data_IF_687508974831
#
_entry.id   IF_687508974831
#
_cell.length_a   1.000
_cell.length_b   1.000
_cell.length_c   1.000
_cell.angle_alpha   90.00
_cell.angle_beta   90.00
_cell.angle_gamma   90.00
#
_symmetry.space_group_name_H-M   'P 1'
#
loop_
_entity.id
_entity.type
_entity.pdbx_description
1 polymer ?
#
# COMPACT_ATOMS: atom_id res chain seq x y z
N UNK A 1 -31.68 -25.14 -18.84
CA UNK A 1 -30.34 -26.10 -18.22
C UNK A 1 -29.44 -25.58 -18.59
N UNK A 2 -28.63 -24.82 -17.59
CA UNK A 2 -27.55 -23.76 -17.78
C UNK A 2 -26.47 -24.84 -17.47
N UNK A 3 -25.70 -25.01 -18.55
CA UNK A 3 -24.45 -26.22 -18.42
C UNK A 3 -23.37 -24.87 -17.63
N UNK A 4 -22.73 -25.81 -16.67
CA UNK A 4 -22.04 -24.45 -15.73
C UNK A 4 -20.52 -24.52 -16.57
N UNK A 5 -20.42 -23.02 -17.36
CA UNK A 5 -19.28 -22.72 -18.00
C UNK A 5 -17.75 -22.33 -17.29
N UNK A 6 -17.50 -23.23 -16.30
CA UNK A 6 -16.55 -23.57 -15.64
C UNK A 6 -15.58 -24.35 -16.80
N UNK A 7 -15.48 -25.23 -17.51
CA UNK A 7 -15.14 -25.78 -18.34
C UNK A 7 -15.09 -26.08 -19.60
N UNK A 8 -13.70 -25.42 -20.70
CA UNK A 8 -14.66 -25.43 -21.95
C UNK A 8 -13.66 -26.69 -22.68
N UNK A 9 -14.11 -27.62 -23.76
CA UNK A 9 -13.70 -28.59 -24.53
C UNK A 9 -12.67 -28.01 -25.19
N UNK A 10 -11.42 -28.48 -24.96
CA UNK A 10 -10.46 -28.15 -25.50
C UNK A 10 -9.84 -29.16 -26.20
N UNK A 11 -8.63 -29.27 -27.30
CA UNK A 11 -8.51 -30.15 -28.27
C UNK A 11 -7.49 -30.73 -28.09
N UNK A 12 -7.20 -32.69 -28.47
CA UNK A 12 -6.63 -33.54 -27.88
C UNK A 12 -4.97 -33.16 -28.23
N UNK A 13 -4.23 -32.99 -28.08
CA UNK A 13 -2.89 -33.22 -28.29
C UNK A 13 -2.57 -33.76 -29.23
N UNK A 14 -1.66 -33.74 -30.29
CA UNK A 14 -1.12 -35.24 -31.42
C UNK A 14 -0.27 -35.56 -30.63
N UNK A 15 -0.15 -37.10 -31.02
CA UNK A 15 0.19 -37.98 -30.45
C UNK A 15 1.65 -38.37 -31.28
N UNK A 16 2.93 -37.34 -30.31
CA UNK A 16 3.96 -37.68 -31.23
C UNK A 16 4.52 -39.23 -31.54
N UNK A 17 5.30 -39.66 -32.46
CA UNK A 17 5.68 -41.13 -32.87
C UNK A 17 6.63 -41.51 -31.76
N UNK A 18 7.55 -40.19 -31.27
CA UNK A 18 8.18 -41.02 -30.09
C UNK A 18 7.60 -41.06 -28.86
N UNK A 19 6.61 -41.04 -28.64
CA UNK A 19 5.84 -41.30 -27.46
C UNK A 19 4.86 -42.99 -27.69
N UNK A 20 4.38 -43.41 -28.68
CA UNK A 20 4.41 -44.80 -29.37
C UNK A 20 5.87 -45.34 -28.77
N UNK A 21 6.85 -45.40 -29.29
CA UNK A 21 7.90 -46.11 -29.35
C UNK A 21 8.91 -46.02 -27.85
N UNK A 22 8.35 -44.77 -27.08
CA UNK A 22 8.77 -44.95 -25.55
C UNK A 22 7.97 -45.44 -24.65
N UNK A 23 6.77 -45.93 -24.61
CA UNK A 23 5.90 -46.50 -23.92
C UNK A 23 5.00 -45.33 -22.62
N UNK A 24 5.31 -44.06 -23.05
CA UNK A 24 5.20 -42.51 -22.50
C UNK A 24 3.57 -43.00 -22.58
N UNK A 25 2.85 -42.74 -21.32
CA UNK A 25 1.62 -42.71 -20.97
C UNK A 25 0.76 -41.32 -21.45
N UNK A 26 -0.08 -41.15 -22.38
CA UNK A 26 -1.08 -39.78 -22.42
C UNK A 26 -1.66 -39.75 -21.57
N UNK A 27 -0.76 -38.80 -20.37
CA UNK A 27 -1.74 -38.57 -19.39
C UNK A 27 -2.36 -37.20 -19.74
N UNK A 28 -1.73 -36.56 -20.32
CA UNK A 28 -2.23 -35.10 -20.97
C UNK A 28 -3.20 -35.04 -21.48
N UNK A 29 -3.68 -35.73 -22.57
CA UNK A 29 -4.62 -36.28 -23.22
C UNK A 29 -5.85 -37.08 -22.37
N UNK A 30 -5.40 -37.65 -21.04
CA UNK A 30 -6.73 -37.98 -20.49
C UNK A 30 -7.37 -36.69 -19.95
N UNK A 31 -6.33 -36.19 -19.35
CA UNK A 31 -6.80 -34.86 -18.59
C UNK A 31 -7.81 -33.89 -19.59
N UNK A 32 -7.39 -34.16 -20.56
CA UNK A 32 -7.93 -32.92 -21.62
C UNK A 32 -9.55 -33.66 -21.93
N UNK A 33 -9.20 -35.11 -22.28
CA UNK A 33 -10.40 -35.43 -21.90
C UNK A 33 -11.44 -35.72 -20.85
N UNK A 34 -10.97 -35.62 -19.55
CA UNK A 34 -11.88 -35.84 -18.21
C UNK A 34 -12.47 -34.02 -18.65
N UNK A 35 -11.46 -33.12 -18.86
CA UNK A 35 -12.20 -31.57 -18.90
C UNK A 35 -13.43 -31.97 -19.79
N UNK A 36 -13.07 -32.09 -21.10
CA UNK A 36 -13.91 -32.26 -22.48
C UNK A 36 -15.25 -33.41 -21.36
N UNK A 37 -15.23 -33.75 -20.77
CA UNK A 37 -16.16 -34.88 -20.06
C UNK A 37 -17.10 -33.45 -19.12
N UNK A 38 -16.34 -33.01 -18.40
CA UNK A 38 -16.56 -31.80 -17.32
C UNK A 38 -17.11 -30.95 -18.04
N UNK A 39 -17.18 -30.62 -19.19
CA UNK A 39 -17.59 -29.19 -19.79
C UNK A 39 -19.07 -29.72 -20.71
N UNK A 40 -18.98 -31.32 -21.17
CA UNK A 40 -20.16 -31.49 -21.84
C UNK A 40 -21.55 -31.58 -20.90
N UNK A 41 -21.57 -32.20 -19.85
CA UNK A 41 -22.13 -33.16 -19.11
C UNK A 41 -22.44 -32.34 -17.50
N UNK A 42 -23.85 -32.21 -16.90
CA UNK A 42 -23.76 -31.44 -15.85
C UNK A 42 -23.34 -32.49 -14.79
N UNK A 43 -22.59 -31.63 -13.77
CA UNK A 43 -21.07 -31.85 -13.18
C UNK A 43 -21.83 -33.38 -12.06
N UNK A 44 -23.33 -33.17 -11.59
CA UNK A 44 -23.35 -34.52 -10.80
C UNK A 44 -24.22 -34.97 -11.54
N UNK A 45 -24.58 -35.64 -12.87
CA UNK A 45 -24.55 -36.49 -13.28
C UNK A 45 -23.31 -37.15 -13.84
N UNK A 46 -22.32 -36.93 -13.97
CA UNK A 46 -20.65 -37.55 -14.05
C UNK A 46 -20.88 -38.50 -12.78
N UNK A 47 -20.11 -40.14 -13.26
CA UNK A 47 -19.87 -41.13 -11.67
C UNK A 47 -18.61 -41.31 -12.03
N UNK A 48 -18.28 -41.85 -11.28
CA UNK A 48 -16.42 -42.18 -10.79
C UNK A 48 -16.22 -42.92 -12.07
N UNK A 49 -17.04 -43.87 -12.60
CA UNK A 49 -17.05 -44.60 -13.94
C UNK A 49 -17.20 -44.09 -15.00
N UNK A 50 -17.36 -42.87 -15.44
CA UNK A 50 -17.22 -42.28 -16.43
C UNK A 50 -15.69 -41.86 -16.51
N UNK A 51 -15.10 -41.47 -15.48
CA UNK A 51 -14.20 -40.85 -15.26
C UNK A 51 -12.61 -42.20 -15.59
N UNK A 52 -12.98 -43.52 -14.89
CA UNK A 52 -12.38 -44.58 -14.92
C UNK A 52 -12.44 -45.02 -16.08
N UNK A 53 -13.13 -44.74 -17.51
CA UNK A 53 -13.44 -45.63 -18.49
C UNK A 53 -12.54 -44.85 -19.49
N UNK A 54 -12.39 -43.36 -19.10
CA UNK A 54 -11.59 -42.47 -19.99
C UNK A 54 -10.01 -42.66 -19.89
N UNK A 55 -9.75 -43.60 -18.35
CA UNK A 55 -8.24 -43.37 -17.95
C UNK A 55 -7.78 -44.79 -18.48
N UNK A 56 -8.80 -45.81 -18.47
CA UNK A 56 -8.48 -47.09 -18.80
C UNK A 56 -8.02 -47.12 -20.60
N UNK A 57 -8.93 -46.25 -21.20
CA UNK A 57 -8.25 -46.26 -22.78
C UNK A 57 -6.55 -45.99 -22.73
N UNK A 58 -6.49 -44.90 -22.21
CA UNK A 58 -5.36 -44.33 -22.01
C UNK A 58 -4.17 -45.36 -20.84
N UNK A 59 -4.63 -46.71 -20.35
CA UNK A 59 -3.88 -47.61 -19.86
C UNK A 59 -3.27 -46.80 -18.39
N UNK A 60 -4.17 -45.62 -17.92
CA UNK A 60 -3.65 -45.26 -16.52
C UNK A 60 -4.54 -45.15 -15.39
N UNK A 61 -3.88 -45.11 -14.32
CA UNK A 61 -4.35 -45.22 -12.84
C UNK A 61 -4.94 -43.83 -12.07
N UNK A 62 -5.81 -43.36 -11.79
CA UNK A 62 -6.34 -42.25 -11.24
C UNK A 62 -5.06 -41.95 -10.36
N UNK A 63 -4.32 -42.46 -9.58
CA UNK A 63 -3.45 -42.90 -7.75
C UNK A 63 -2.40 -43.30 -8.73
N UNK A 64 -1.64 -43.93 -9.40
CA UNK A 64 -0.45 -44.66 -9.49
C UNK A 64 0.03 -43.12 -10.87
N UNK A 65 -0.39 -42.75 -11.61
CA UNK A 65 -0.25 -42.62 -12.30
C UNK A 65 -0.29 -40.30 -13.13
N UNK A 66 -1.04 -40.07 -11.42
CA UNK A 66 -1.60 -39.06 -11.75
C UNK A 66 -0.96 -37.85 -10.59
N UNK A 67 -0.06 -37.00 -10.28
CA UNK A 67 0.21 -36.22 -9.35
C UNK A 67 -0.84 -35.78 -8.69
N UNK A 68 -1.05 -35.89 -7.25
CA UNK A 68 -2.39 -34.65 -7.17
C UNK A 68 -2.67 -33.22 -7.66
N UNK A 69 -1.65 -32.82 -8.31
CA UNK A 69 -1.51 -31.68 -8.71
C UNK A 69 -2.12 -31.55 -10.68
N UNK A 70 -1.98 -32.10 -11.39
CA UNK A 70 -2.92 -32.07 -12.19
C UNK A 70 -4.51 -32.17 -12.10
N UNK A 71 -5.11 -33.21 -11.20
CA UNK A 71 -6.21 -33.29 -10.75
C UNK A 71 -6.43 -32.31 -10.36
N UNK A 72 -6.13 -31.78 -9.15
CA UNK A 72 -6.21 -30.87 -8.31
C UNK A 72 -6.44 -29.05 -8.87
N UNK A 73 -5.55 -29.46 -10.08
CA UNK A 73 -5.84 -28.07 -11.60
C UNK A 73 -7.29 -27.91 -11.71
N UNK A 74 -7.83 -29.47 -12.30
CA UNK A 74 -9.48 -29.05 -12.49
C UNK A 74 -10.01 -28.91 -11.63
N UNK A 75 -9.85 -29.19 -9.91
CA UNK A 75 -10.81 -28.48 -9.23
C UNK A 75 -10.81 -27.09 -8.79
N UNK A 76 -9.54 -26.88 -8.87
CA UNK A 76 -9.11 -25.33 -8.88
C UNK A 76 -10.12 -24.12 -9.74
N UNK A 77 -9.83 -25.16 -11.33
CA UNK A 77 -10.51 -24.18 -11.94
C UNK A 77 -12.27 -24.13 -11.77
N UNK A 78 -12.97 -25.41 -11.55
CA UNK A 78 -14.11 -25.26 -10.81
C UNK A 78 -14.33 -24.22 -9.32
N UNK A 79 -13.87 -24.43 -8.93
CA UNK A 79 -13.73 -23.55 -7.44
C UNK A 79 -13.22 -21.96 -7.51
N UNK A 80 -12.38 -21.73 -8.64
CA UNK A 80 -12.67 -19.91 -9.01
C UNK A 80 -14.09 -19.69 -9.54
N UNK A 81 -14.56 -20.54 -10.72
CA UNK A 81 -16.08 -20.26 -11.26
C UNK A 81 -16.46 -19.82 -9.67
N UNK A 82 -17.10 -20.76 -9.57
CA UNK A 82 -17.74 -20.62 -7.85
C UNK A 82 -17.54 -19.47 -7.45
N UNK A 83 -16.52 -19.04 -7.27
CA UNK A 83 -16.11 -17.54 -6.64
C UNK A 83 -16.30 -16.37 -7.52
N UNK A 84 -16.68 -16.44 -8.50
CA UNK A 84 -16.31 -15.39 -9.16
C UNK A 84 -17.69 -14.21 -9.35
N UNK A 85 -18.70 -14.59 -8.27
CA UNK A 85 -19.69 -13.69 -7.89
C UNK A 85 -19.52 -13.47 -6.25
N UNK A 86 -18.39 -13.74 -5.75
CA UNK A 86 -17.77 -13.64 -4.86
C UNK A 86 -18.90 -14.58 -3.95
N UNK A 87 -19.97 -15.40 -4.28
CA UNK A 87 -20.85 -16.21 -3.53
C UNK A 87 -20.63 -17.12 -3.67
N UNK A 88 -20.47 -18.47 -2.14
CA UNK A 88 -20.49 -19.96 -2.89
C UNK A 88 -21.64 -20.41 -1.59
N UNK A 89 -22.42 -21.29 -3.45
CA UNK A 89 -24.12 -21.33 -2.74
C UNK A 89 -24.19 -22.88 -2.30
N UNK A 90 -24.93 -23.49 -1.78
CA UNK A 90 -25.16 -24.77 -0.90
C UNK A 90 -25.03 -25.71 -2.01
N UNK A 91 -25.51 -25.33 -3.02
CA UNK A 91 -25.64 -26.58 -4.90
C UNK A 91 -23.67 -26.13 -5.43
N UNK A 92 -23.31 -24.76 -4.95
CA UNK A 92 -22.05 -25.48 -5.62
C UNK A 92 -21.17 -25.97 -4.60
N UNK A 93 -21.08 -25.54 -3.09
CA UNK A 93 -20.55 -26.92 -2.16
C UNK A 93 -21.34 -28.52 -2.41
N UNK A 94 -21.87 -28.54 -2.81
CA UNK A 94 -22.15 -30.01 -2.93
C UNK A 94 -21.58 -30.52 -4.18
N UNK A 95 -21.64 -29.71 -5.56
CA UNK A 95 -20.49 -29.82 -6.65
C UNK A 95 -19.44 -29.93 -6.06
N UNK A 96 -18.65 -28.99 -5.84
CA UNK A 96 -17.12 -29.61 -5.25
C UNK A 96 -17.15 -30.52 -4.21
N UNK A 97 -17.61 -30.79 -3.49
CA UNK A 97 -17.47 -32.16 -2.76
C UNK A 97 -18.11 -33.62 -4.20
N UNK A 98 -18.49 -33.24 -4.58
CA UNK A 98 -18.87 -34.32 -5.93
C UNK A 98 -17.52 -34.31 -6.66
N UNK A 99 -16.92 -33.66 -7.16
CA UNK A 99 -15.97 -33.70 -8.39
C UNK A 99 -14.43 -33.57 -7.36
N UNK A 100 -14.49 -33.61 -6.37
CA UNK A 100 -13.37 -34.29 -5.50
C UNK A 100 -13.47 -35.61 -5.50
N UNK A 101 -15.17 -36.23 -5.33
CA UNK A 101 -15.41 -37.90 -5.14
C UNK A 101 -14.66 -38.07 -7.05
N UNK A 102 -15.34 -37.57 -7.39
CA UNK A 102 -14.80 -38.39 -9.25
C UNK A 102 -13.55 -37.97 -9.60
N UNK A 103 -12.77 -37.16 -9.39
CA UNK A 103 -11.44 -36.82 -9.22
C UNK A 103 -10.40 -37.70 -8.36
N UNK A 104 -11.34 -38.53 -7.33
CA UNK A 104 -10.41 -38.83 -6.47
C UNK A 104 -9.31 -38.08 -5.73
N UNK A 105 -9.93 -37.17 -5.38
CA UNK A 105 -8.68 -35.84 -4.58
C UNK A 105 -8.49 -36.21 -3.30
N UNK A 106 -7.22 -36.68 -1.91
CA UNK A 106 -7.26 -36.60 -1.38
C UNK A 106 -7.82 -35.38 -0.66
N UNK A 107 -7.94 -35.28 1.07
CA UNK A 107 -8.38 -34.14 1.79
C UNK A 107 -7.25 -33.27 1.54
N UNK A 108 -6.11 -33.92 1.70
CA UNK A 108 -5.04 -32.61 1.14
C UNK A 108 -4.73 -31.88 0.12
N UNK A 109 -5.03 -32.19 -1.06
CA UNK A 109 -5.16 -32.03 -2.20
C UNK A 109 -5.82 -31.18 -1.96
N UNK A 110 -7.28 -31.32 -1.88
CA UNK A 110 -8.28 -30.15 -1.70
C UNK A 110 -7.97 -29.23 -0.53
N UNK A 111 -7.46 -29.52 0.44
CA UNK A 111 -7.11 -28.42 1.30
C UNK A 111 -6.05 -27.69 0.82
N UNK A 112 -5.24 -27.90 -0.07
CA UNK A 112 -4.49 -27.50 -0.61
C UNK A 112 -4.73 -26.06 -1.90
N UNK A 113 -5.55 -26.80 -2.42
CA UNK A 113 -6.34 -26.11 -3.47
C UNK A 113 -7.20 -25.35 -2.33
N UNK A 114 -8.06 -25.48 -1.96
CA UNK A 114 -8.74 -24.00 -0.92
C UNK A 114 -8.13 -22.79 -0.62
N UNK A 115 -7.02 -23.50 -0.17
CA UNK A 115 -5.84 -22.29 0.19
C UNK A 115 -5.09 -21.25 -0.68
N UNK A 116 -4.95 -22.06 -1.44
CA UNK A 116 -4.40 -21.49 -2.88
C UNK A 116 -5.19 -20.45 -3.36
N UNK A 117 -7.01 -20.98 -4.10
CA UNK A 117 -7.48 -20.59 -4.33
C UNK A 117 -8.22 -19.17 -3.11
N UNK A 118 -8.41 -19.69 -1.82
CA UNK A 118 -8.65 -18.61 -1.03
C UNK A 118 -7.85 -17.40 -0.82
N UNK A 119 -6.13 -17.49 -0.71
CA UNK A 119 -5.64 -16.35 -1.12
C UNK A 119 -5.43 -15.66 -2.10
N UNK A 120 -6.29 -15.94 -3.54
CA UNK A 120 -6.15 -15.48 -4.47
C UNK A 120 -7.58 -14.65 -4.38
N UNK A 121 -8.84 -15.03 -4.13
CA UNK A 121 -9.89 -14.45 -3.94
C UNK A 121 -9.75 -13.53 -3.17
N UNK A 122 -9.08 -13.56 -1.28
CA UNK A 122 -9.23 -12.79 -0.36
C UNK A 122 -8.00 -11.59 -0.90
N UNK A 123 -7.28 -11.76 -1.68
CA UNK A 123 -6.78 -10.80 -2.23
C UNK A 123 -7.10 -9.62 -3.57
N UNK A 124 -7.85 -10.53 -3.93
CA UNK A 124 -9.02 -9.64 -4.96
C UNK A 124 -9.82 -8.89 -4.24
N UNK A 125 -10.87 -10.16 -3.55
CA UNK A 125 -11.85 -8.95 -2.42
C UNK A 125 -11.21 -7.92 -1.60
N UNK A 126 -9.90 -7.99 -1.39
CA UNK A 126 -8.97 -6.76 -0.69
C UNK A 126 -8.93 -5.19 -1.64
N UNK A 127 -8.00 -6.06 -2.54
CA UNK A 127 -8.07 -5.26 -4.18
C UNK A 127 -9.27 -4.05 -3.95
N UNK A 128 -10.72 -4.64 -4.52
CA UNK A 128 -11.44 -3.95 -5.15
C UNK A 128 -12.23 -3.52 -3.52
N UNK A 129 -12.16 -3.58 -2.48
CA UNK A 129 -12.61 -2.82 -1.60
C UNK A 129 -10.98 -1.47 -1.46
N UNK A 130 -10.53 -1.82 -1.58
CA UNK A 130 -9.50 -0.49 -1.41
C UNK A 130 -9.71 0.21 -2.58
N UNK A 131 -10.44 -0.16 -3.97
CA UNK A 131 -10.75 0.92 -5.29
C UNK A 131 -11.85 1.70 -4.53
N UNK A 132 -12.64 1.55 -3.81
CA UNK A 132 -13.85 2.01 -3.08
C UNK A 132 -13.36 2.47 -1.85
N UNK A 133 -12.31 1.91 -0.99
CA UNK A 133 -12.11 2.72 0.16
C UNK A 133 -12.84 2.28 1.44
N UNK A 134 -13.78 1.21 1.05
CA UNK A 134 -15.04 0.98 2.32
C UNK A 134 -15.07 -0.76 1.93
N UNK A 135 -15.06 -1.68 2.82
CA UNK A 135 -15.27 -2.82 2.90
C UNK A 135 -16.60 -2.88 3.51
N UNK A 136 -17.79 -3.24 2.22
CA UNK A 136 -18.94 -3.14 2.38
C UNK A 136 -19.24 -4.48 3.46
N UNK A 137 -20.29 -4.35 3.94
CA UNK A 137 -20.67 -5.52 5.07
C UNK A 137 -21.39 -7.14 3.95
N UNK A 138 -21.43 -6.82 3.08
CA UNK A 138 -21.39 -8.28 1.84
C UNK A 138 -20.05 -9.03 1.57
N UNK A 139 -18.77 -7.89 1.82
CA UNK A 139 -17.28 -8.66 1.56
C UNK A 139 -17.01 -9.24 2.55
N UNK A 140 -17.45 -8.69 3.88
CA UNK A 140 -17.16 -8.82 5.30
C UNK A 140 -18.05 -10.19 5.24
N UNK A 141 -19.16 -10.74 4.80
CA UNK A 141 -20.19 -12.02 5.26
C UNK A 141 -19.64 -13.01 4.33
N UNK A 142 -18.72 -12.25 2.86
CA UNK A 142 -18.67 -13.08 1.78
C UNK A 142 -17.16 -14.04 2.45
N UNK A 143 -16.27 -12.99 3.11
CA UNK A 143 -14.63 -13.62 3.27
C UNK A 143 -15.45 -14.71 4.83
N UNK A 144 -16.04 -14.60 5.75
CA UNK A 144 -16.55 -15.10 6.72
C UNK A 144 -17.51 -16.68 6.38
N UNK A 145 -17.66 -16.34 4.90
CA UNK A 145 -18.57 -17.89 4.38
C UNK A 145 -17.75 -18.00 3.66
N UNK A 146 -16.77 -18.10 3.19
CA UNK A 146 -15.60 -18.63 2.64
C UNK A 146 -14.72 -19.65 3.35
N UNK A 147 -14.66 -18.83 4.98
CA UNK A 147 -14.29 -19.65 6.13
C UNK A 147 -14.53 -21.21 6.14
N UNK A 148 -16.16 -20.81 6.83
CA UNK A 148 -16.87 -21.86 7.03
C UNK A 148 -17.39 -23.19 6.09
N UNK A 149 -17.28 -22.67 4.47
CA UNK A 149 -17.36 -23.62 3.48
C UNK A 149 -16.26 -24.15 3.11
N UNK A 150 -15.15 -24.30 3.28
CA UNK A 150 -14.05 -24.27 2.79
C UNK A 150 -13.11 -25.07 3.96
N UNK A 151 -13.88 -24.96 5.48
CA UNK A 151 -13.25 -25.86 6.42
C UNK A 151 -11.94 -25.58 6.36
N UNK A 152 -11.46 -24.08 6.07
CA UNK A 152 -9.93 -24.06 6.65
C UNK A 152 -9.52 -23.99 7.96
N UNK A 153 -8.00 -24.52 7.92
CA UNK A 153 -7.44 -24.37 9.31
C UNK A 153 -7.53 -23.01 9.96
N UNK A 154 -8.05 -22.84 11.31
CA UNK A 154 -7.91 -21.50 11.98
C UNK A 154 -6.53 -21.02 11.79
N UNK A 155 -5.23 -21.70 11.72
CA UNK A 155 -3.65 -21.49 11.53
C UNK A 155 -3.88 -20.51 10.40
N UNK A 156 -4.08 -21.22 9.21
CA UNK A 156 -3.69 -20.56 7.77
C UNK A 156 -4.38 -19.64 7.80
N UNK A 157 -5.73 -19.97 8.64
CA UNK A 157 -6.67 -18.37 7.88
C UNK A 157 -5.64 -16.82 9.11
N UNK A 158 -5.42 -17.13 9.76
CA UNK A 158 -4.54 -16.23 10.42
C UNK A 158 -3.20 -15.49 10.04
N UNK A 159 -3.05 -16.52 9.08
CA UNK A 159 -1.50 -16.64 8.22
C UNK A 159 -1.74 -15.22 6.97
N UNK A 160 -2.43 -16.03 5.91
CA UNK A 160 -3.37 -15.16 5.20
C UNK A 160 -3.73 -13.99 5.57
N UNK A 161 -4.81 -13.53 6.18
CA UNK A 161 -5.42 -12.82 7.35
C UNK A 161 -3.97 -11.39 7.51
N UNK A 162 -3.08 -12.15 7.98
CA UNK A 162 -2.25 -10.89 8.98
C UNK A 162 -1.07 -10.42 7.62
N UNK A 163 -0.70 -11.67 7.39
CA UNK A 163 0.16 -10.98 6.08
C UNK A 163 -0.54 -10.11 4.82
N UNK A 164 -2.25 -10.55 4.25
CA UNK A 164 -2.57 -9.48 3.28
C UNK A 164 -2.84 -8.02 4.01
N UNK A 165 -3.71 -8.56 5.24
CA UNK A 165 -4.42 -7.05 6.24
C UNK A 165 -2.92 -6.25 6.22
N UNK A 166 -1.84 -6.57 6.74
CA UNK A 166 -0.67 -5.84 6.76
C UNK A 166 0.06 -5.46 5.55
N UNK A 167 0.12 -5.75 4.68
CA UNK A 167 0.34 -4.93 3.02
C UNK A 167 -0.93 -4.14 2.80
N UNK A 168 -2.05 -4.70 3.23
CA UNK A 168 -3.21 -3.43 2.86
C UNK A 168 -2.82 -2.37 3.71
N UNK A 169 -2.83 -2.41 5.13
CA UNK A 169 -2.45 -1.51 5.70
C UNK A 169 -1.29 -0.52 5.65
N UNK A 170 -0.62 -1.11 5.43
CA UNK A 170 1.23 -0.31 4.59
C UNK A 170 0.45 0.63 2.94
N UNK A 171 -0.44 -0.30 2.39
CA UNK A 171 -0.80 0.63 1.43
C UNK A 171 -1.38 1.78 1.33
N UNK A 172 -2.72 1.87 2.48
CA UNK A 172 -3.21 2.80 2.55
C UNK A 172 -2.74 3.79 3.73
N UNK A 173 -1.54 3.50 4.52
CA UNK A 173 -0.46 4.12 5.04
C UNK A 173 0.13 4.93 3.89
N UNK A 174 0.99 4.46 3.42
CA UNK A 174 1.38 5.10 2.28
C UNK A 174 1.12 6.15 1.04
N UNK A 175 0.03 6.29 1.26
CA UNK A 175 -0.95 7.12 0.44
C UNK A 175 -1.28 6.89 -1.12
N UNK A 176 -0.80 5.26 -1.49
CA UNK A 176 -0.79 4.46 -2.72
C UNK A 176 -2.42 4.43 -3.35
N UNK A 177 -3.26 4.23 -2.23
CA UNK A 177 -4.44 4.59 -2.06
C UNK A 177 -5.51 5.88 -1.86
N UNK A 178 -4.73 7.14 -1.29
CA UNK A 178 -4.89 8.22 -0.66
C UNK A 178 -3.65 9.39 -0.81
N UNK A 179 -4.13 10.07 -2.42
CA UNK A 179 -3.28 11.59 -2.31
C UNK A 179 -3.36 12.51 -1.21
N UNK A 180 -3.44 11.53 0.28
CA UNK A 180 -3.79 12.69 0.91
C UNK A 180 -3.83 11.87 2.06
N UNK A 181 -3.28 13.01 3.17
CA UNK A 181 -2.30 12.44 4.45
C UNK A 181 -3.98 12.14 5.31
N UNK A 182 -3.70 11.18 6.11
CA UNK A 182 -4.85 10.29 6.85
C UNK A 182 -5.44 11.40 7.34
N UNK A 183 -6.86 11.70 7.72
CA UNK A 183 -7.71 11.74 8.90
C UNK A 183 -8.04 11.32 9.62
N UNK A 184 -8.52 11.64 10.32
CA UNK A 184 -8.84 11.10 11.68
C UNK A 184 -9.87 9.90 11.37
N UNK A 185 -10.99 10.79 10.41
CA UNK A 185 -12.34 9.82 10.06
C UNK A 185 -11.85 8.40 8.92
N UNK A 186 -10.46 8.85 8.28
CA UNK A 186 -9.81 7.13 7.67
C UNK A 186 -8.79 6.17 8.81
N UNK A 187 -8.50 6.98 9.96
CA UNK A 187 -7.90 6.22 10.57
C UNK A 187 -9.13 5.44 11.67
N UNK A 188 -9.77 5.90 11.98
CA UNK A 188 -11.44 5.23 12.22
C UNK A 188 -11.69 4.11 11.66
N UNK A 189 -11.93 4.64 10.32
CA UNK A 189 -11.90 3.48 9.28
C UNK A 189 -10.97 2.54 9.03
N UNK A 190 -9.90 2.46 9.23
CA UNK A 190 -8.63 1.77 9.32
C UNK A 190 -8.61 0.98 10.80
N UNK A 191 -8.82 1.34 11.72
CA UNK A 191 -9.46 1.03 13.00
C UNK A 191 -10.07 -0.70 12.79
N UNK A 192 -11.25 0.31 12.42
CA UNK A 192 -12.66 -0.61 11.83
C UNK A 192 -12.32 -1.74 10.99
N UNK A 193 -11.57 -1.14 10.03
CA UNK A 193 -11.32 -2.76 8.84
C UNK A 193 -10.13 -3.14 9.42
N UNK A 194 -9.23 -3.16 10.36
CA UNK A 194 -8.25 -4.10 11.42
C UNK A 194 -8.84 -4.61 12.63
N UNK A 195 -9.78 -4.50 12.78
CA UNK A 195 -11.26 -4.95 14.16
C UNK A 195 -11.63 -6.48 12.95
N UNK A 196 -12.38 -5.62 11.87
CA UNK A 196 -13.43 -7.09 11.39
C UNK A 196 -12.24 -7.65 10.40
N UNK A 197 -11.12 -7.49 10.31
CA UNK A 197 -9.73 -8.76 9.73
C UNK A 197 -9.18 -9.42 10.94
N UNK A 198 -9.49 -9.23 12.41
CA UNK A 198 -8.97 -9.94 13.42
C UNK A 198 -7.38 -9.80 13.43
N UNK A 199 -7.25 -8.65 12.58
CA UNK A 199 -5.46 -8.71 11.97
C UNK A 199 -4.97 -7.52 13.04
N UNK A 200 -4.43 -7.59 14.05
CA UNK A 200 -3.72 -7.28 14.90
C UNK A 200 -2.24 -6.15 14.14
N UNK A 201 -2.19 -5.44 13.53
CA UNK A 201 -1.02 -5.18 12.90
C UNK A 201 -0.23 -5.19 13.93
N UNK A 202 1.04 -5.88 13.77
CA UNK A 202 2.55 -5.72 14.75
C UNK A 202 2.98 -4.73 13.59
N UNK A 203 2.42 -3.26 13.70
CA UNK A 203 3.38 -2.34 13.65
C UNK A 203 4.96 -2.37 13.66
N UNK A 204 6.09 -2.58 13.20
CA UNK A 204 7.13 -1.59 13.22
C UNK A 204 7.42 -0.69 13.57
N UNK A 205 8.33 -0.09 14.54
CA UNK A 205 8.49 1.21 14.77
C UNK A 205 8.67 1.80 13.99
N UNK A 206 9.26 1.77 12.42
CA UNK A 206 8.98 2.73 11.36
C UNK A 206 7.84 2.72 10.74
N UNK A 207 6.68 1.82 10.88
CA UNK A 207 5.79 2.21 10.33
C UNK A 207 4.71 2.89 11.45
N UNK A 208 5.10 2.93 12.31
CA UNK A 208 4.27 3.80 13.17
C UNK A 208 4.56 5.37 13.62
N UNK A 209 5.91 5.36 13.28
CA UNK A 209 6.71 6.73 13.23
C UNK A 209 5.89 7.47 11.75
N UNK A 210 5.91 6.65 10.78
CA UNK A 210 5.26 7.31 9.37
C UNK A 210 3.93 7.53 9.68
N UNK A 211 2.85 6.61 9.90
CA UNK A 211 1.53 6.92 10.85
C UNK A 211 1.60 8.11 11.47
N UNK A 212 2.17 8.58 12.54
CA UNK A 212 2.16 9.79 13.39
C UNK A 212 2.37 10.89 12.79
N UNK A 213 3.30 10.59 11.44
CA UNK A 213 4.15 11.44 10.89
C UNK A 213 2.71 12.07 9.82
N UNK A 214 2.37 11.47 9.40
CA UNK A 214 1.24 11.42 8.08
C UNK A 214 -0.03 11.97 9.04
N UNK A 215 -0.06 11.66 9.64
CA UNK A 215 -1.46 12.22 10.94
C UNK A 215 -1.21 13.94 11.46
N UNK A 216 0.09 13.90 11.71
CA UNK A 216 0.54 15.42 11.59
C UNK A 216 0.57 16.14 10.98
N UNK A 217 0.98 15.88 9.66
CA UNK A 217 0.69 16.32 8.22
C UNK A 217 -1.03 16.62 8.16
N UNK A 218 -1.64 15.95 8.36
CA UNK A 218 -3.39 16.47 8.12
C UNK A 218 -3.49 17.37 9.29
N UNK A 219 -2.84 17.01 10.02
CA UNK A 219 -2.90 18.28 11.51
C UNK A 219 -2.89 19.63 10.47
N UNK A 220 -1.61 19.66 10.56
CA UNK A 220 -1.23 21.01 10.11
C UNK A 220 -1.59 21.84 8.88
N UNK A 221 -2.42 20.70 7.94
CA UNK A 221 -3.25 21.02 6.66
C UNK A 221 -4.80 21.71 7.00
N UNK A 222 -5.17 21.05 8.19
CA UNK A 222 -6.77 20.98 8.22
C UNK A 222 -7.24 21.70 9.91
N UNK A 223 -6.48 21.37 10.49
CA UNK A 223 -6.77 21.93 11.91
C UNK A 223 -6.09 23.14 12.70
N UNK A 224 -6.27 23.53 13.93
CA UNK A 224 -6.09 24.84 14.17
C UNK A 224 -4.33 24.56 14.34
N UNK A 225 -3.17 25.76 13.51
CA UNK A 225 -1.68 25.52 14.19
C UNK A 225 -1.33 25.16 15.39
N UNK A 226 -0.37 24.98 15.99
CA UNK A 226 -0.22 24.23 17.22
C UNK A 226 0.22 25.41 18.17
N UNK A 227 -0.06 26.14 19.32
CA UNK A 227 0.11 27.01 19.86
C UNK A 227 1.35 26.45 20.81
N UNK A 228 2.74 26.80 20.93
CA UNK A 228 4.03 26.59 21.37
C UNK A 228 4.32 27.74 22.51
N UNK A 229 4.37 27.57 23.66
CA UNK A 229 4.87 28.11 25.10
C UNK A 229 6.18 28.22 24.87
N UNK A 230 6.55 29.58 24.80
CA UNK A 230 8.25 29.83 24.35
C UNK A 230 8.91 31.13 24.92
N UNK A 231 9.95 30.40 25.92
CA UNK A 231 10.66 31.44 26.26
C UNK A 231 11.19 33.41 25.80
N UNK A 232 10.19 33.77 24.84
CA UNK A 232 10.71 34.68 23.89
C UNK A 232 9.33 35.84 24.13
N UNK A 233 10.17 37.23 24.42
CA UNK A 233 8.96 38.24 24.37
C UNK A 233 8.26 37.94 22.78
N UNK A 234 7.19 37.79 22.64
CA UNK A 234 5.98 38.22 21.66
C UNK A 234 5.51 39.05 21.50
N UNK A 235 4.66 39.38 20.53
CA UNK A 235 4.97 40.71 20.27
C UNK A 235 2.95 40.24 20.51
N UNK A 236 2.26 41.44 20.61
CA UNK A 236 0.63 41.13 20.57
C UNK A 236 0.16 40.34 19.56
N UNK A 237 0.01 38.95 19.78
CA UNK A 237 -1.61 38.42 18.96
C UNK A 237 -0.35 37.53 17.93
N UNK A 238 1.10 37.57 18.34
CA UNK A 238 1.88 36.68 17.95
C UNK A 238 1.84 35.55 18.85
N UNK A 239 2.00 34.42 17.85
CA UNK A 239 1.94 32.77 18.23
C UNK A 239 3.09 32.50 17.69
N UNK A 240 3.49 31.32 18.45
CA UNK A 240 4.53 30.08 18.10
C UNK A 240 3.88 28.94 17.82
N UNK A 241 4.53 28.83 16.20
CA UNK A 241 3.42 27.41 16.21
C UNK A 241 4.94 26.05 16.01
N UNK A 242 6.08 26.61 15.49
CA UNK A 242 7.01 25.30 15.55
C UNK A 242 8.50 25.99 16.20
N UNK A 243 9.09 25.00 16.92
CA UNK A 243 10.35 24.95 17.24
C UNK A 243 11.20 23.65 17.44
N UNK A 244 12.68 24.38 16.82
CA UNK A 244 13.51 23.20 16.77
C UNK A 244 15.06 23.21 17.24
N UNK A 245 15.47 22.35 17.32
CA UNK A 245 17.09 22.56 17.31
C UNK A 245 18.17 23.05 15.66
N UNK A 246 18.27 23.95 15.89
CA UNK A 246 18.81 24.52 13.96
C UNK A 246 20.28 24.92 14.00
N UNK A 247 21.16 24.46 13.32
CA UNK A 247 22.67 25.18 12.92
C UNK A 247 21.98 26.02 11.53
N UNK A 248 22.30 27.62 11.67
CA UNK A 248 22.10 28.32 10.50
C UNK A 248 23.49 28.16 9.86
N UNK A 249 22.98 28.49 8.85
CA UNK A 249 24.34 28.89 7.48
C UNK A 249 23.70 29.54 6.36
N UNK A 250 25.05 30.69 6.35
CA UNK A 250 24.88 31.91 5.56
C UNK A 250 25.30 31.98 4.24
N UNK A 251 24.87 32.23 3.28
CA UNK A 251 25.74 32.11 1.96
C UNK A 251 27.00 33.47 2.06
N UNK A 252 28.63 32.49 1.82
CA UNK A 252 29.44 33.82 1.60
C UNK A 252 29.35 34.64 0.66
N UNK A 253 29.17 34.16 -0.76
CA UNK A 253 28.57 35.19 -1.74
C UNK A 253 27.31 35.24 -2.54
N UNK A 254 26.59 36.38 -3.17
CA UNK A 254 25.44 36.50 -3.82
C UNK A 254 25.52 35.30 -5.03
N UNK A 255 26.56 34.57 -5.43
CA UNK A 255 26.24 33.91 -6.86
C UNK A 255 27.01 32.46 -5.83
N UNK A 256 27.01 31.73 -4.88
CA UNK A 256 27.58 30.57 -4.62
C UNK A 256 27.52 29.37 -5.29
N UNK A 257 28.27 28.47 -5.86
CA UNK A 257 28.51 26.99 -6.48
C UNK A 257 27.81 26.30 -5.21
N UNK A 258 27.03 25.67 -5.58
CA UNK A 258 26.50 24.26 -4.93
C UNK A 258 25.10 25.36 -4.64
N UNK A 259 24.80 26.27 -5.05
CA UNK A 259 23.75 26.99 -4.81
C UNK A 259 23.11 27.56 -6.38
N UNK A 260 23.90 26.53 -7.84
CA UNK A 260 23.46 26.26 -8.76
C UNK A 260 21.81 26.55 -9.12
N UNK A 261 21.20 26.16 -8.29
CA UNK A 261 19.26 26.35 -8.17
C UNK A 261 18.92 27.40 -7.22
N UNK A 262 19.96 28.72 -7.17
CA UNK A 262 20.00 30.00 -5.65
C UNK A 262 19.85 30.88 -6.97
N UNK A 263 19.07 30.75 -8.17
CA UNK A 263 18.95 31.94 -9.05
C UNK A 263 17.52 32.44 -8.56
N UNK A 264 17.50 33.78 -8.44
CA UNK A 264 16.37 34.38 -7.75
C UNK A 264 15.63 33.56 -8.36
N UNK A 265 14.03 33.27 -7.38
CA UNK A 265 13.04 32.48 -7.72
C UNK A 265 12.15 33.26 -8.56
N UNK A 266 11.75 32.25 -9.80
CA UNK A 266 10.79 33.98 -10.06
C UNK A 266 9.53 34.65 -9.06
N UNK A 267 9.49 35.62 -9.56
CA UNK A 267 8.14 36.73 -8.31
C UNK A 267 7.31 36.18 -8.23
N UNK A 268 6.77 34.85 -8.69
CA UNK A 268 5.57 34.31 -8.60
C UNK A 268 6.07 32.69 -8.50
N UNK A 269 7.27 32.48 -7.69
CA UNK A 269 7.44 31.08 -7.93
C UNK A 269 7.15 30.87 -6.03
N UNK A 270 7.01 31.60 -5.08
CA UNK A 270 6.46 31.26 -4.21
C UNK A 270 4.84 31.07 -3.63
N UNK A 271 4.29 31.86 -4.60
CA UNK A 271 2.73 31.33 -4.84
C UNK A 271 2.21 30.31 -5.54
N UNK A 272 3.09 30.10 -6.97
CA UNK A 272 2.79 28.73 -7.33
C UNK A 272 2.84 27.47 -6.09
N UNK A 273 4.01 27.28 -5.35
CA UNK A 273 4.03 26.39 -4.42
C UNK A 273 3.52 26.56 -3.21
N UNK A 274 3.05 28.01 -2.56
CA UNK A 274 1.36 27.82 -1.89
C UNK A 274 0.63 27.35 -2.47
N UNK A 275 0.04 27.43 -3.47
CA UNK A 275 -0.84 27.29 -4.54
C UNK A 275 -1.21 25.65 -4.45
N UNK A 276 0.22 24.55 -4.50
CA UNK A 276 0.13 23.40 -4.04
C UNK A 276 0.53 22.88 -3.19
N UNK A 277 -0.64 22.53 -2.52
CA UNK A 277 -0.60 21.93 -1.41
C UNK A 277 0.13 20.68 -0.87
N UNK A 278 0.22 19.90 -1.47
CA UNK A 278 1.01 18.37 -1.83
C UNK A 278 2.74 19.11 -1.83
N UNK A 279 3.25 19.91 -2.03
CA UNK A 279 4.47 20.41 -2.37
C UNK A 279 5.32 20.49 -1.16
N UNK A 280 5.04 20.84 0.22
CA UNK A 280 5.47 20.51 1.69
C UNK A 280 5.72 19.07 1.99
N UNK A 281 5.00 17.94 1.64
CA UNK A 281 5.03 16.38 2.03
C UNK A 281 5.97 15.89 1.44
N UNK A 282 6.45 16.17 0.31
CA UNK A 282 7.76 15.34 -0.08
C UNK A 282 9.00 16.15 -0.28
N UNK A 283 9.89 16.26 0.35
CA UNK A 283 10.69 16.91 0.68
C UNK A 283 12.02 16.67 -0.84
N UNK A 284 11.40 17.66 -1.92
CA UNK A 284 11.26 17.87 -3.39
C UNK A 284 13.47 17.37 -3.49
N UNK A 285 13.96 18.69 -2.47
CA UNK A 285 15.60 18.91 -3.21
C UNK A 285 15.82 17.67 -2.01
N UNK A 286 16.24 16.48 -1.80
CA UNK A 286 17.05 15.29 -1.18
C UNK A 286 17.64 16.03 0.16
N UNK A 287 18.63 15.68 0.54
CA UNK A 287 19.67 17.11 1.30
C UNK A 287 20.47 17.62 0.97
N UNK A 288 20.60 18.80 0.79
CA UNK A 288 21.28 19.82 1.04
C UNK A 288 22.48 19.46 0.95
N UNK A 289 23.42 19.22 0.56
CA UNK A 289 25.04 19.29 0.37
C UNK A 289 25.47 20.95 0.59
N UNK A 290 26.03 21.15 1.53
CA UNK A 290 26.55 22.99 1.58
C UNK A 290 28.03 22.83 1.66
N UNK A 291 28.91 23.33 0.38
CA UNK A 291 30.56 23.64 0.13
C UNK A 291 30.87 23.96 1.80
N UNK A 292 32.21 23.88 2.35
CA UNK A 292 32.16 24.43 3.56
C UNK A 292 33.26 25.91 3.26
N UNK A 293 33.78 26.52 2.13
CA UNK A 293 33.93 27.66 1.50
C UNK A 293 32.90 28.61 0.98
N UNK A 294 31.46 27.87 0.60
CA UNK A 294 30.34 28.66 0.79
C UNK A 294 29.20 28.96 1.20
N UNK A 295 29.31 28.43 2.38
CA UNK A 295 28.31 28.41 3.64
C UNK A 295 29.32 28.44 4.76
N UNK A 296 28.25 29.87 5.54
CA UNK A 296 29.30 30.25 7.23
C UNK A 296 28.50 29.77 7.83
N UNK A 297 28.69 28.42 8.62
CA UNK A 297 27.83 28.09 9.91
C UNK A 297 27.83 28.76 11.22
N UNK A 298 26.95 28.92 11.88
CA UNK A 298 26.85 29.43 13.18
C UNK A 298 27.01 27.85 14.19
N UNK A 299 27.23 28.58 15.60
CA UNK A 299 27.10 28.17 16.40
C UNK A 299 25.45 27.31 16.79
N UNK A 300 25.15 26.25 17.06
CA UNK A 300 23.78 25.32 17.11
C UNK A 300 22.94 26.46 18.14
N UNK A 301 21.71 26.60 17.96
CA UNK A 301 20.98 27.15 18.23
C UNK A 301 19.04 26.36 18.22
N UNK A 302 18.50 27.27 18.45
CA UNK A 302 16.65 26.92 18.01
C UNK A 302 16.31 28.25 17.56
N UNK A 303 15.63 27.38 16.71
CA UNK A 303 14.52 28.06 15.24
C UNK A 303 13.23 28.10 15.56
N UNK A 304 12.44 29.13 16.36
CA UNK A 304 11.45 29.67 16.55
C UNK A 304 10.25 30.02 15.20
N UNK A 305 9.61 29.34 14.47
CA UNK A 305 8.28 29.76 13.49
C UNK A 305 7.18 30.55 14.26
N UNK A 306 6.71 31.88 14.16
CA UNK A 306 5.72 32.30 14.36
C UNK A 306 4.79 32.67 13.39
N UNK A 307 3.13 33.17 13.79
CA UNK A 307 2.91 33.65 12.66
C UNK A 307 2.67 35.07 11.95
N UNK A 308 4.30 35.27 12.36
CA UNK A 308 4.86 36.71 12.07
C UNK A 308 6.33 37.31 11.80
N UNK A 309 6.83 36.06 12.10
CA UNK A 309 8.51 35.75 11.61
C UNK A 309 9.08 34.58 11.93
N UNK A 310 10.16 34.01 11.53
CA UNK A 310 11.10 32.88 12.31
C UNK A 310 12.26 34.14 12.93
N UNK A 311 12.58 32.94 13.89
CA UNK A 311 13.80 33.76 14.85
C UNK A 311 14.50 32.31 15.07
N UNK A 312 16.07 33.10 14.67
CA UNK A 312 16.69 32.41 14.86
C UNK A 312 17.57 32.50 16.56
N UNK A 313 17.56 31.75 17.81
CA UNK A 313 18.16 32.54 18.72
C UNK A 313 19.77 31.60 19.13
N UNK A 314 20.69 31.83 19.35
CA UNK A 314 21.90 31.02 19.85
C UNK A 314 22.50 32.03 21.38
N UNK A 315 23.21 31.35 22.01
CA UNK A 315 23.98 32.53 22.88
C UNK A 315 24.52 33.59 22.49
N UNK A 316 24.72 33.54 21.62
CA UNK A 316 25.85 34.79 20.61
C UNK A 316 25.13 35.84 19.55
N UNK A 317 23.51 35.02 19.25
CA UNK A 317 22.75 35.79 18.20
C UNK A 317 21.60 35.61 18.47
N UNK A 318 20.76 36.70 18.35
CA UNK A 318 19.53 36.65 18.03
C UNK A 318 18.88 37.04 16.54
N UNK A 319 18.46 36.38 15.89
CA UNK A 319 18.45 36.92 14.09
C UNK A 319 16.57 36.68 14.18
N UNK A 320 16.15 37.92 13.91
CA UNK A 320 14.58 37.56 13.15
C UNK A 320 14.56 38.12 11.34
N UNK A 321 13.65 37.12 11.30
CA UNK A 321 13.45 37.17 9.79
C UNK A 321 11.65 37.38 9.42
N UNK A 322 11.43 38.68 9.22
CA UNK A 322 9.61 38.54 9.00
C UNK A 322 9.63 38.04 7.78
N UNK A 323 8.21 37.47 8.38
CA UNK A 323 7.57 36.63 7.14
C UNK A 323 7.56 37.41 5.47
N UNK A 324 7.14 38.77 5.68
CA UNK A 324 6.94 39.53 4.38
C UNK A 324 8.15 39.50 3.50
N UNK A 325 9.61 39.23 4.38
CA UNK A 325 10.85 39.63 4.03
C UNK A 325 11.49 38.17 3.12
N UNK A 326 10.26 37.50 2.89
CA UNK A 326 10.91 35.80 2.42
C UNK A 326 10.19 36.05 0.98
N UNK A 327 10.75 36.14 -0.18
CA UNK A 327 10.80 36.06 -0.91
C UNK A 327 10.07 34.41 -1.89
N UNK A 328 11.58 33.53 -1.44
CA UNK A 328 10.92 31.76 -1.26
C UNK A 328 11.57 31.10 -0.50
N UNK A 329 11.14 29.88 -0.56
CA UNK A 329 11.77 28.64 0.58
C UNK A 329 11.85 27.55 0.25
N UNK A 330 12.46 26.89 0.08
CA UNK A 330 12.87 25.48 -0.21
C UNK A 330 13.57 24.88 1.12
N UNK A 331 12.10 23.22 0.82
CA UNK A 331 12.92 22.28 2.55
C UNK A 331 13.74 21.18 1.42
N UNK A 332 14.34 20.53 2.12
CA UNK A 332 15.39 19.41 2.07
C UNK A 332 15.06 18.53 3.42
N UNK A 333 15.61 17.27 3.27
CA UNK A 333 15.57 16.39 4.09
C UNK A 333 16.30 16.76 5.52
N UNK A 334 17.07 17.60 5.31
CA UNK A 334 18.15 17.95 6.30
C UNK A 334 18.06 19.69 6.93
N UNK A 335 17.18 20.31 6.46
CA UNK A 335 16.70 21.74 6.66
C UNK A 335 15.63 22.35 5.65
N UNK A 336 15.93 24.04 5.80
CA UNK A 336 15.03 24.83 5.17
C UNK A 336 15.89 25.92 4.46
N UNK A 337 16.32 26.23 3.02
CA UNK A 337 16.32 27.34 2.37
C UNK A 337 15.84 28.37 2.44
N UNK A 338 15.98 29.65 2.83
CA UNK A 338 15.45 30.39 2.89
C UNK A 338 15.70 31.79 1.65
N UNK A 339 14.81 32.28 0.69
CA UNK A 339 15.45 33.02 0.26
C UNK A 339 14.43 34.64 -0.12
N UNK A 340 15.40 35.42 0.37
CA UNK A 340 14.69 36.41 1.52
C UNK A 340 15.06 38.05 0.23
N UNK A 341 13.76 38.49 0.52
CA UNK A 341 13.43 39.93 -0.78
C UNK A 341 15.15 40.40 -0.90
N UNK A 342 15.95 40.83 -0.10
CA UNK A 342 17.29 41.27 0.31
C UNK A 342 18.05 40.79 0.91
N UNK A 343 19.16 40.42 1.20
CA UNK A 343 20.16 40.13 1.67
C UNK A 343 20.71 38.42 0.60
N UNK A 344 21.27 37.97 1.65
CA UNK A 344 22.03 36.22 1.21
C UNK A 344 20.88 35.09 1.60
N UNK A 345 21.13 34.40 0.85
CA UNK A 345 20.33 33.44 1.34
C UNK A 345 20.92 32.74 2.41
N UNK A 346 19.50 32.23 3.04
CA UNK A 346 20.16 31.48 5.15
C UNK A 346 19.13 29.81 4.56
N UNK A 347 20.50 28.82 5.14
CA UNK A 347 19.73 27.57 5.66
C UNK A 347 19.78 27.00 6.75
N UNK A 348 18.74 26.89 7.17
CA UNK A 348 18.76 26.57 8.77
C UNK A 348 18.63 25.03 8.51
N UNK A 349 19.96 24.20 9.01
CA UNK A 349 19.85 23.07 8.91
C UNK A 349 19.23 22.40 10.35
N UNK A 350 18.57 21.28 10.38
CA UNK A 350 17.69 20.82 11.43
C UNK A 350 17.79 19.72 10.90
N UNK A 351 17.96 18.60 12.72
CA UNK A 351 17.82 17.02 12.40
C UNK A 351 16.89 16.33 11.97
N UNK A 352 15.69 17.47 12.80
CA UNK A 352 14.43 16.47 12.49
C UNK A 352 13.80 17.70 12.29
N UNK A 353 12.32 17.08 11.80
CA UNK A 353 11.27 17.95 11.62
C UNK A 353 11.39 19.62 10.13
N UNK A 354 12.23 18.68 9.09
CA UNK A 354 12.47 20.04 8.18
C UNK A 354 10.99 20.40 7.69
N UNK A 355 10.12 19.41 7.25
CA UNK A 355 9.40 18.85 6.78
C UNK A 355 8.30 19.71 7.28
N UNK A 356 7.84 19.10 8.95
CA UNK A 356 6.74 19.78 9.56
C UNK A 356 7.20 21.54 9.82
N UNK A 357 8.36 21.88 9.78
CA UNK A 357 8.90 23.71 9.43
C UNK A 357 8.16 24.24 8.37
N UNK A 358 8.64 23.60 7.25
CA UNK A 358 8.51 23.83 5.93
C UNK A 358 6.70 23.83 5.67
N UNK A 359 5.83 23.11 6.24
CA UNK A 359 4.62 22.93 5.85
C UNK A 359 3.76 23.90 6.97
N UNK A 360 3.81 24.13 8.28
CA UNK A 360 3.69 25.28 8.64
C UNK A 360 4.15 26.68 8.31
N UNK A 361 5.51 26.48 7.65
CA UNK A 361 5.51 28.15 7.19
C UNK A 361 5.18 28.48 5.76
N UNK A 362 5.10 27.21 5.46
CA UNK A 362 3.82 27.54 4.01
C UNK A 362 2.59 28.04 4.05
N UNK A 363 1.89 26.72 5.01
CA UNK A 363 0.58 27.07 5.61
C UNK A 363 0.35 28.78 6.04
N UNK A 364 1.06 29.17 6.71
CA UNK A 364 1.24 30.69 7.44
C UNK A 364 1.26 31.63 6.49
N UNK A 365 2.42 31.50 5.34
CA UNK A 365 2.19 32.17 4.48
C UNK A 365 1.27 32.34 3.48
N UNK A 366 0.43 31.16 3.58
CA UNK A 366 -0.44 31.05 2.26
C UNK A 366 -1.71 32.24 2.67
N UNK A 367 -1.94 32.04 3.95
CA UNK A 367 -3.41 32.56 4.98
C UNK A 367 -3.05 33.74 5.37
N UNK A 368 -1.61 34.76 4.92
CA UNK A 368 -1.64 36.05 5.37
C UNK A 368 -2.20 36.54 3.91
#
# INVERSE_FOLDING_TARGET
MVLTQAFYPAKLEPVSVWNKVTGQKHQQNALIEINNLLAERPLLEIQGADVQAILDRYDLNLFRDFTDGSLRDLYKKYLRYCFDDNHLNDEETQRLLHLKRILGLSDKAVALANHQICEEVYARSLDEALEDKRLHAKEVAFLHQLRHCLQLPPTLENQVQQSKAADIIIRFIKGEVTEQPLSADEEEELSVLTDHLNAVPRWDERTRAELVKYRLHWQIENEALPHIFVPLTLRPEETCHFLCDAVRHEATHSGTPGAENAVRPPADALRRKLANRTYWRNASGGTLHLAEDAWRATEPGKLYLTNQRLIFRNPELEMVIYLDSIADFDHYRNGILLHRTKGKPIFFATPTGADIAAMILGRILRER
#
